data_IF_565377573220
#
_entry.id   IF_565377573220
#
_cell.length_a   1.000
_cell.length_b   1.000
_cell.length_c   1.000
_cell.angle_alpha   90.00
_cell.angle_beta   90.00
_cell.angle_gamma   90.00
#
_symmetry.space_group_name_H-M   'P 1'
#
loop_
_entity.id
_entity.type
_entity.pdbx_description
1 polymer ?
#
# COMPACT_ATOMS: atom_id res chain seq x y z
N UNK A 1 -3.94 -33.18 -6.48
CA UNK A 1 -3.81 -33.34 -8.14
C UNK A 1 -2.84 -32.97 -8.72
N UNK A 2 -1.88 -33.67 -9.69
CA UNK A 2 -1.13 -33.18 -10.36
C UNK A 2 -2.06 -32.27 -11.50
N UNK A 3 -1.88 -31.47 -11.72
CA UNK A 3 -2.06 -30.17 -13.22
C UNK A 3 -1.29 -30.96 -14.18
N UNK A 4 -2.43 -30.83 -14.97
CA UNK A 4 -1.88 -31.96 -16.68
C UNK A 4 -0.88 -30.30 -16.87
N UNK A 5 0.19 -30.74 -17.33
CA UNK A 5 1.16 -29.75 -18.06
C UNK A 5 0.39 -29.52 -19.08
N UNK A 6 -0.47 -28.19 -19.27
CA UNK A 6 -1.28 -27.68 -20.57
C UNK A 6 0.75 -26.99 -21.58
N UNK A 7 0.69 -27.86 -22.34
CA UNK A 7 1.83 -27.36 -23.34
C UNK A 7 1.25 -25.16 -23.44
N UNK A 8 2.56 -24.66 -22.67
CA UNK A 8 2.29 -23.29 -22.82
C UNK A 8 2.38 -23.03 -24.94
N UNK A 9 1.29 -22.34 -25.05
CA UNK A 9 0.99 -22.11 -26.59
C UNK A 9 1.51 -20.50 -26.47
N UNK A 10 2.67 -20.20 -27.16
CA UNK A 10 3.25 -18.85 -27.48
C UNK A 10 2.31 -18.73 -28.64
N UNK A 11 1.89 -17.13 -28.64
CA UNK A 11 0.98 -16.46 -29.34
C UNK A 11 2.11 -15.27 -29.31
N UNK A 12 2.90 -15.02 -30.38
CA UNK A 12 2.79 -13.24 -30.76
C UNK A 12 1.74 -12.31 -31.01
N UNK A 13 1.62 -11.48 -30.15
CA UNK A 13 1.20 -10.79 -30.93
C UNK A 13 1.40 -9.97 -31.81
N UNK A 14 0.17 -9.90 -33.13
CA UNK A 14 0.46 -8.99 -34.14
C UNK A 14 1.33 -7.47 -34.61
N UNK A 15 1.58 -6.75 -33.34
CA UNK A 15 1.79 -5.77 -32.69
C UNK A 15 3.31 -5.58 -32.01
N UNK A 16 4.43 -5.25 -32.85
CA UNK A 16 5.50 -5.43 -32.75
C UNK A 16 6.19 -6.03 -31.57
N UNK A 17 6.62 -7.24 -31.46
CA UNK A 17 7.64 -8.19 -31.06
C UNK A 17 7.92 -7.87 -29.38
N UNK A 18 6.26 -8.35 -28.62
CA UNK A 18 6.51 -8.39 -27.13
C UNK A 18 6.30 -9.83 -26.74
N UNK A 19 7.80 -10.16 -25.82
CA UNK A 19 7.21 -11.46 -25.65
C UNK A 19 6.32 -11.51 -24.39
N UNK A 20 5.52 -12.24 -24.28
CA UNK A 20 4.51 -12.55 -23.22
C UNK A 20 4.95 -13.88 -22.85
N UNK A 21 5.14 -13.92 -21.56
CA UNK A 21 5.19 -15.38 -20.81
C UNK A 21 4.02 -14.96 -19.61
N UNK A 22 3.59 -16.60 -19.40
CA UNK A 22 2.42 -16.67 -18.04
C UNK A 22 2.88 -17.72 -17.39
N UNK A 23 3.00 -18.19 -16.47
CA UNK A 23 2.97 -19.32 -15.12
C UNK A 23 2.15 -20.11 -15.61
N UNK A 24 0.26 -19.73 -15.44
CA UNK A 24 -0.54 -20.33 -16.08
C UNK A 24 -0.92 -19.67 -17.22
N UNK A 25 -1.74 -20.09 -18.35
CA UNK A 25 -2.56 -19.33 -19.56
C UNK A 25 -3.47 -19.88 -19.63
N UNK A 26 -4.69 -19.93 -19.48
CA UNK A 26 -5.67 -20.20 -20.40
C UNK A 26 -6.58 -19.37 -21.44
N UNK A 27 -7.18 -19.73 -22.28
CA UNK A 27 -8.11 -18.95 -23.33
C UNK A 27 -8.63 -19.93 -23.91
N UNK A 28 -10.22 -19.12 -23.56
CA UNK A 28 -11.33 -19.66 -24.14
C UNK A 28 -12.09 -20.62 -23.27
N UNK A 29 -11.74 -20.36 -21.68
CA UNK A 29 -12.15 -21.54 -20.81
C UNK A 29 -12.93 -21.34 -19.88
N UNK A 30 -14.12 -21.72 -19.93
CA UNK A 30 -15.03 -21.59 -19.04
C UNK A 30 -15.17 -22.54 -17.98
N UNK A 31 -15.66 -21.81 -16.64
CA UNK A 31 -16.01 -22.89 -15.28
C UNK A 31 -14.07 -23.11 -14.88
N UNK A 32 -13.27 -22.30 -15.26
CA UNK A 32 -11.65 -22.42 -14.83
C UNK A 32 -12.17 -22.19 -13.22
N UNK A 33 -11.47 -23.05 -12.46
CA UNK A 33 -10.87 -23.30 -11.33
C UNK A 33 -9.27 -23.37 -11.24
N UNK A 34 -8.99 -22.49 -10.23
CA UNK A 34 -7.56 -22.51 -9.93
C UNK A 34 -7.33 -22.21 -8.82
N UNK A 35 -7.56 -22.98 -7.49
CA UNK A 35 -7.33 -22.75 -6.33
C UNK A 35 -6.15 -23.43 -5.55
N UNK A 36 -5.57 -23.17 -4.57
CA UNK A 36 -4.90 -23.82 -3.66
C UNK A 36 -3.49 -24.08 -4.44
N UNK A 37 -2.60 -22.85 -5.22
CA UNK A 37 -1.40 -22.98 -5.95
C UNK A 37 -0.33 -21.96 -5.24
N UNK A 38 0.63 -22.81 -5.05
CA UNK A 38 1.77 -21.85 -4.64
C UNK A 38 2.62 -21.31 -6.02
N UNK A 39 2.92 -19.94 -6.66
CA UNK A 39 2.95 -19.91 -7.97
C UNK A 39 3.78 -18.75 -7.98
N UNK A 40 5.35 -19.20 -8.10
CA UNK A 40 6.25 -18.18 -8.28
C UNK A 40 6.96 -17.87 -9.71
N UNK A 41 7.37 -16.85 -10.01
CA UNK A 41 7.95 -16.56 -11.16
C UNK A 41 8.64 -16.03 -11.21
N UNK A 42 10.04 -15.71 -11.44
CA UNK A 42 11.10 -14.74 -11.39
C UNK A 42 11.54 -14.79 -12.96
N UNK A 43 11.56 -13.71 -13.58
CA UNK A 43 12.03 -13.37 -14.95
C UNK A 43 13.20 -12.52 -14.79
N UNK A 44 14.52 -12.62 -15.29
CA UNK A 44 15.55 -11.88 -15.45
C UNK A 44 16.34 -11.68 -16.39
N UNK A 45 15.31 -11.42 -17.79
CA UNK A 45 15.76 -10.79 -19.12
C UNK A 45 15.82 -9.55 -18.98
N UNK A 46 16.67 -8.54 -18.94
CA UNK A 46 16.94 -7.18 -19.36
C UNK A 46 17.18 -6.80 -20.32
N UNK A 47 17.49 -8.18 -21.38
CA UNK A 47 17.59 -7.61 -23.08
C UNK A 47 16.50 -7.44 -23.34
N UNK A 48 14.83 -7.29 -23.34
CA UNK A 48 13.82 -6.76 -23.75
C UNK A 48 13.07 -5.10 -23.34
N UNK A 49 12.99 -4.93 -24.31
CA UNK A 49 12.75 -3.43 -23.90
C UNK A 49 10.86 -3.43 -23.46
N UNK A 50 10.38 -4.43 -23.72
CA UNK A 50 8.68 -4.89 -23.68
C UNK A 50 8.33 -6.11 -23.40
N UNK A 51 9.24 -6.44 -22.23
CA UNK A 51 8.68 -8.19 -21.96
C UNK A 51 7.43 -8.17 -21.04
N UNK A 52 6.41 -8.37 -21.33
CA UNK A 52 4.94 -8.45 -20.78
C UNK A 52 5.45 -10.39 -19.57
N UNK A 53 5.24 -10.01 -18.73
CA UNK A 53 5.11 -11.43 -17.62
C UNK A 53 3.49 -11.30 -16.69
N UNK A 54 3.36 -12.61 -17.37
CA UNK A 54 1.61 -12.87 -15.96
C UNK A 54 2.09 -14.00 -15.09
N UNK A 55 1.48 -13.86 -14.07
CA UNK A 55 1.40 -15.31 -13.21
C UNK A 55 0.40 -15.73 -13.74
N UNK A 56 -0.66 -15.08 -13.61
CA UNK A 56 -1.85 -16.03 -14.22
C UNK A 56 -2.47 -14.89 -15.55
N UNK A 57 -2.94 -15.52 -16.32
CA UNK A 57 -3.46 -15.20 -17.68
C UNK A 57 -4.55 -15.61 -17.65
N UNK A 58 -5.93 -15.30 -18.03
CA UNK A 58 -6.76 -15.97 -18.23
C UNK A 58 -8.00 -15.35 -19.20
N UNK A 59 -8.00 -15.76 -20.53
CA UNK A 59 -8.36 -14.67 -21.16
C UNK A 59 -10.02 -15.34 -21.90
N UNK A 60 -11.24 -15.09 -21.68
CA UNK A 60 -12.55 -15.72 -22.14
C UNK A 60 -12.87 -15.96 -21.13
N UNK A 61 -12.73 -16.07 -19.74
CA UNK A 61 -12.46 -17.15 -18.30
C UNK A 61 -14.09 -16.74 -17.70
N UNK A 62 -15.41 -17.39 -18.42
CA UNK A 62 -15.95 -17.00 -17.71
C UNK A 62 -16.54 -17.93 -16.79
N UNK A 63 -16.93 -17.47 -15.39
CA UNK A 63 -17.33 -18.50 -14.26
C UNK A 63 -16.21 -18.72 -14.08
N UNK A 64 -14.86 -18.11 -14.40
CA UNK A 64 -13.59 -18.23 -13.38
C UNK A 64 -13.55 -18.22 -12.05
N UNK A 65 -13.08 -19.19 -11.50
CA UNK A 65 -12.77 -19.03 -9.82
C UNK A 65 -11.40 -19.29 -9.76
N UNK A 66 -10.70 -18.19 -8.98
CA UNK A 66 -9.35 -18.09 -8.51
C UNK A 66 -9.05 -17.74 -7.36
N UNK A 67 -8.83 -18.96 -6.21
CA UNK A 67 -8.88 -19.11 -4.78
C UNK A 67 -8.21 -19.68 -3.77
N UNK A 68 -7.54 -18.78 -2.70
CA UNK A 68 -6.49 -19.12 -1.60
C UNK A 68 -5.46 -19.82 -2.52
N UNK A 69 -4.89 -18.88 -3.54
CA UNK A 69 -3.49 -19.16 -4.19
C UNK A 69 -2.45 -17.79 -3.23
N UNK A 70 -1.34 -18.45 -3.52
CA UNK A 70 0.07 -17.64 -3.37
C UNK A 70 0.27 -17.68 -4.65
N UNK A 71 0.97 -16.16 -5.01
CA UNK A 71 0.81 -15.40 -6.27
C UNK A 71 2.35 -15.03 -6.17
N UNK A 72 3.41 -15.07 -6.43
CA UNK A 72 4.84 -14.27 -6.38
C UNK A 72 5.13 -14.18 -7.51
N UNK A 73 5.27 -12.59 -8.53
CA UNK A 73 5.79 -12.59 -9.73
C UNK A 73 6.92 -11.62 -9.70
N UNK A 74 8.07 -11.35 -9.67
CA UNK A 74 9.23 -10.34 -10.08
C UNK A 74 9.68 -10.56 -11.46
N UNK A 75 10.29 -9.07 -12.61
CA UNK A 75 9.93 -9.28 -13.21
C UNK A 75 10.76 -8.07 -13.92
N UNK A 76 11.41 -7.48 -15.40
CA UNK A 76 12.06 -6.43 -15.47
C UNK A 76 11.25 -5.28 -15.95
N UNK A 77 10.15 -5.75 -17.06
CA UNK A 77 9.20 -4.21 -17.49
C UNK A 77 7.79 -4.01 -17.38
N UNK A 78 6.93 -5.30 -17.58
CA UNK A 78 5.69 -5.35 -17.49
C UNK A 78 5.53 -6.43 -16.75
N UNK A 79 4.38 -6.54 -15.26
CA UNK A 79 4.70 -7.29 -14.65
C UNK A 79 3.21 -7.54 -13.78
N UNK A 80 2.67 -8.36 -14.49
CA UNK A 80 1.13 -8.57 -13.51
C UNK A 80 0.78 -10.23 -13.15
N UNK A 81 0.30 -9.80 -11.84
CA UNK A 81 -0.40 -10.99 -10.58
C UNK A 81 -1.33 -11.97 -11.68
N UNK A 82 -2.08 -11.36 -11.68
CA UNK A 82 -3.37 -12.06 -12.28
C UNK A 82 -3.52 -10.90 -13.38
N UNK A 83 -4.16 -11.36 -14.97
CA UNK A 83 -5.10 -10.72 -15.98
C UNK A 83 -6.28 -11.83 -15.90
N UNK A 84 -7.55 -11.06 -16.21
CA UNK A 84 -8.26 -11.99 -16.52
C UNK A 84 -9.58 -10.60 -17.45
N UNK A 85 -9.85 -11.74 -18.57
CA UNK A 85 -11.32 -11.31 -19.42
C UNK A 85 -12.02 -12.82 -19.22
N UNK A 86 -13.55 -11.88 -18.95
CA UNK A 86 -14.64 -12.82 -18.96
C UNK A 86 -15.77 -12.13 -17.94
N UNK A 87 -17.13 -13.26 -18.15
CA UNK A 87 -18.11 -12.53 -17.21
C UNK A 87 -18.30 -13.75 -16.26
N UNK A 88 -18.79 -13.11 -14.64
CA UNK A 88 -19.49 -14.17 -13.47
C UNK A 88 -17.64 -14.77 -12.68
N UNK A 89 -16.68 -13.74 -13.03
CA UNK A 89 -15.73 -14.44 -12.55
C UNK A 89 -15.37 -14.25 -10.85
N UNK A 90 -15.04 -14.62 -10.53
CA UNK A 90 -14.63 -14.62 -8.63
C UNK A 90 -13.15 -14.95 -8.51
N UNK A 91 -12.21 -14.07 -7.94
CA UNK A 91 -11.07 -13.59 -7.58
C UNK A 91 -10.81 -13.48 -6.21
N UNK A 92 -10.75 -15.29 -5.31
CA UNK A 92 -10.79 -14.76 -3.94
C UNK A 92 -10.13 -15.08 -2.60
N UNK A 93 -9.62 -14.47 -1.52
CA UNK A 93 -8.68 -14.76 -0.78
C UNK A 93 -7.10 -15.70 -1.39
N UNK A 94 -6.43 -14.81 -1.95
CA UNK A 94 -4.97 -14.66 -2.81
C UNK A 94 -4.59 -13.88 -2.25
N UNK A 95 -2.84 -13.95 -1.90
CA UNK A 95 -1.97 -13.12 -2.29
C UNK A 95 -1.11 -13.03 -3.36
N UNK A 96 -1.28 -12.15 -3.76
CA UNK A 96 -0.44 -11.16 -4.76
C UNK A 96 1.14 -10.59 -4.42
N UNK A 97 1.61 -11.13 -4.78
CA UNK A 97 3.33 -9.78 -4.61
C UNK A 97 3.39 -10.04 -6.15
N UNK A 98 3.64 -8.50 -6.92
CA UNK A 98 3.80 -8.08 -8.07
C UNK A 98 4.99 -7.36 -8.02
N UNK A 99 6.07 -7.96 -8.70
CA UNK A 99 7.10 -6.68 -8.82
C UNK A 99 8.22 -6.55 -9.54
N UNK A 100 8.31 -5.24 -10.35
CA UNK A 100 9.21 -4.73 -11.92
C UNK A 100 10.33 -4.15 -11.07
N UNK A 101 11.55 -3.82 -11.51
CA UNK A 101 12.49 -3.72 -11.58
C UNK A 101 13.05 -2.67 -12.38
N UNK A 102 12.03 -2.24 -13.35
CA UNK A 102 12.08 -1.09 -14.08
C UNK A 102 10.94 0.03 -14.75
N UNK A 103 9.64 -0.93 -14.59
CA UNK A 103 8.49 -0.25 -15.05
C UNK A 103 7.27 -0.70 -14.82
N UNK A 104 6.63 -1.27 -14.49
CA UNK A 104 5.09 -1.19 -14.27
C UNK A 104 5.03 -2.30 -13.48
N UNK A 105 3.90 -2.74 -12.70
CA UNK A 105 3.48 -3.72 -12.32
C UNK A 105 1.70 -3.50 -11.55
N UNK A 106 0.70 -4.54 -12.08
CA UNK A 106 -0.14 -4.78 -11.40
C UNK A 106 -0.44 -6.17 -10.61
N UNK A 107 -1.04 -6.34 -9.65
CA UNK A 107 -1.61 -7.29 -8.65
C UNK A 107 -2.58 -7.96 -9.75
N UNK A 108 -3.46 -7.33 -9.26
CA UNK A 108 -4.78 -7.81 -10.20
C UNK A 108 -4.98 -7.12 -11.36
N UNK A 109 -5.45 -7.22 -12.60
CA UNK A 109 -6.06 -6.81 -13.85
C UNK A 109 -7.13 -7.31 -14.04
N UNK A 110 -8.42 -7.06 -14.76
CA UNK A 110 -9.45 -7.27 -15.23
C UNK A 110 -9.62 -6.27 -16.50
N UNK A 111 -10.05 -6.74 -17.44
CA UNK A 111 -10.38 -6.16 -18.73
C UNK A 111 -12.00 -6.87 -19.46
N UNK A 112 -12.55 -5.82 -19.89
CA UNK A 112 -13.89 -6.02 -20.54
C UNK A 112 -14.87 -7.26 -19.92
N UNK A 113 -14.60 -7.10 -18.40
CA UNK A 113 -15.72 -8.10 -17.74
C UNK A 113 -16.82 -7.33 -17.25
N UNK A 114 -17.81 -8.29 -17.16
CA UNK A 114 -18.90 -7.99 -16.14
C UNK A 114 -19.41 -9.27 -15.21
N UNK A 115 -20.27 -8.59 -14.24
CA UNK A 115 -20.49 -9.12 -13.12
C UNK A 115 -19.14 -9.85 -12.25
N UNK A 116 -18.55 -9.33 -11.60
CA UNK A 116 -16.73 -10.00 -10.98
C UNK A 116 -17.27 -9.95 -9.42
N UNK A 117 -16.67 -10.91 -8.86
CA UNK A 117 -15.98 -10.67 -7.88
C UNK A 117 -14.48 -10.93 -7.59
N UNK A 118 -14.31 -9.32 -6.61
CA UNK A 118 -13.04 -9.66 -6.10
C UNK A 118 -12.81 -9.24 -4.86
N UNK A 119 -13.05 -10.57 -3.65
CA UNK A 119 -13.04 -10.01 -2.54
C UNK A 119 -11.18 -10.77 -1.62
N UNK A 120 -11.39 -10.47 0.29
CA UNK A 120 -10.38 -11.17 0.53
C UNK A 120 -9.11 -11.01 -0.07
N UNK A 121 -8.49 -10.37 -0.70
CA UNK A 121 -7.32 -10.82 -1.43
C UNK A 121 -6.56 -9.53 -0.91
N UNK A 122 -4.80 -10.15 -0.25
CA UNK A 122 -3.81 -9.40 -0.09
C UNK A 122 -3.12 -9.00 -1.44
N UNK A 123 -2.75 -7.82 -1.39
CA UNK A 123 -2.50 -7.30 -3.12
C UNK A 123 -1.09 -6.40 -2.22
N UNK A 124 -0.11 -6.60 -2.77
CA UNK A 124 1.26 -5.83 -3.24
C UNK A 124 1.54 -6.04 -4.25
N UNK A 125 2.17 -4.43 -4.13
CA UNK A 125 2.68 -4.54 -5.74
C UNK A 125 4.19 -3.27 -5.63
N UNK A 126 4.80 -3.54 -6.54
CA UNK A 126 6.30 -2.64 -6.47
C UNK A 126 6.58 -2.21 -7.36
N UNK A 127 6.84 -1.07 -7.91
CA UNK A 127 7.75 -0.56 -9.67
C UNK A 127 8.02 0.35 -9.62
N UNK A 128 9.62 0.71 -9.63
CA UNK A 128 10.07 2.32 -9.78
C UNK A 128 9.32 3.01 -10.46
N UNK A 129 8.29 3.11 -11.80
CA UNK A 129 7.20 3.99 -12.60
C UNK A 129 6.32 4.24 -11.89
N UNK A 130 5.52 2.59 -12.50
CA UNK A 130 3.91 2.71 -12.40
C UNK A 130 3.35 1.41 -11.53
N UNK A 131 2.96 1.71 -10.55
CA UNK A 131 1.97 0.38 -9.62
C UNK A 131 0.38 0.40 -9.98
N UNK A 132 -0.05 -0.87 -9.82
CA UNK A 132 -1.54 -0.64 -9.74
C UNK A 132 -2.15 -1.79 -8.45
N UNK A 133 -2.20 -1.99 -7.59
CA UNK A 133 -2.90 -2.98 -6.58
C UNK A 133 -4.05 -3.77 -7.40
N UNK A 134 -4.90 -2.90 -8.00
CA UNK A 134 -6.71 -3.44 -8.68
C UNK A 134 -7.07 -2.39 -10.00
N UNK A 135 -6.40 -3.40 -10.96
CA UNK A 135 -6.88 -2.37 -12.07
C UNK A 135 -8.12 -3.05 -12.94
N UNK A 136 -9.09 -1.99 -13.09
CA UNK A 136 -9.99 -2.67 -13.66
C UNK A 136 -10.34 -1.23 -14.95
N UNK A 137 -10.78 -2.06 -16.25
CA UNK A 137 -10.21 -1.40 -17.73
C UNK A 137 -11.12 -1.63 -18.55
N UNK A 138 -12.06 -1.23 -19.10
CA UNK A 138 -13.34 -1.34 -20.08
C UNK A 138 -12.62 -0.25 -20.99
N UNK A 139 -12.31 -0.93 -22.24
CA UNK A 139 -12.44 -0.33 -23.78
C UNK A 139 -13.46 -0.74 -24.29
N UNK A 140 -14.57 -0.37 -24.23
CA UNK A 140 -16.07 -0.04 -24.53
C UNK A 140 -17.19 0.83 -23.34
N UNK A 141 -18.63 0.61 -23.69
CA UNK A 141 -19.78 1.05 -23.05
C UNK A 141 -20.66 -0.28 -22.11
N UNK A 142 -19.87 -1.12 -22.31
CA UNK A 142 -19.63 -2.33 -21.07
C UNK A 142 -19.97 -1.83 -19.19
N UNK A 143 -21.24 -2.14 -19.02
CA UNK A 143 -21.46 -1.80 -17.49
C UNK A 143 -20.83 -3.21 -16.92
N UNK A 144 -20.11 -3.17 -15.48
CA UNK A 144 -19.19 -4.12 -15.30
C UNK A 144 -19.48 -5.09 -14.10
N UNK A 145 -20.11 -3.98 -13.46
CA UNK A 145 -21.02 -4.22 -11.82
C UNK A 145 -19.86 -5.33 -11.30
N UNK A 146 -18.81 -4.86 -10.98
CA UNK A 146 -17.56 -5.46 -10.22
C UNK A 146 -17.73 -5.28 -8.74
N UNK A 147 -17.91 -6.05 -7.60
CA UNK A 147 -17.36 -5.75 -6.28
C UNK A 147 -16.27 -6.30 -5.84
N UNK A 148 -15.99 -5.40 -5.19
CA UNK A 148 -14.59 -5.46 -4.64
C UNK A 148 -14.91 -4.98 -3.46
N UNK A 149 -14.26 -6.21 -2.28
CA UNK A 149 -15.19 -6.21 -1.17
C UNK A 149 -13.74 -7.20 -0.27
N UNK A 150 -13.51 -6.31 0.98
CA UNK A 150 -12.50 -6.57 2.13
C UNK A 150 -10.92 -7.41 1.12
N UNK A 151 -10.65 -6.54 0.69
CA UNK A 151 -9.27 -6.89 -0.11
C UNK A 151 -8.43 -5.75 0.74
N UNK A 152 -7.36 -6.13 1.10
CA UNK A 152 -6.04 -5.75 1.17
C UNK A 152 -4.73 -5.21 0.93
N UNK A 153 -4.97 -3.80 0.07
CA UNK A 153 -4.17 -3.56 -1.13
C UNK A 153 -3.16 -2.57 -0.53
N UNK A 154 -1.64 -2.90 -0.92
CA UNK A 154 -0.64 -2.31 -0.44
C UNK A 154 0.47 -2.05 -1.86
N UNK A 155 1.48 -0.75 -1.36
CA UNK A 155 2.24 -1.10 -2.54
C UNK A 155 3.48 0.25 -2.80
N UNK A 156 4.32 0.27 -3.32
CA UNK A 156 5.57 1.34 -3.32
C UNK A 156 5.45 1.74 -5.20
N UNK A 157 5.69 2.78 -5.25
CA UNK A 157 5.80 3.56 -6.78
C UNK A 157 6.08 4.38 -7.10
N UNK A 158 6.54 5.22 -7.87
CA UNK A 158 6.86 6.45 -8.15
C UNK A 158 5.54 7.19 -8.39
N UNK A 159 4.39 6.72 -9.25
CA UNK A 159 3.01 6.65 -9.27
C UNK A 159 2.60 5.22 -9.01
N UNK A 160 1.35 5.06 -8.49
CA UNK A 160 0.90 3.78 -7.71
C UNK A 160 -0.81 4.33 -7.36
N UNK A 161 -1.34 3.62 -7.79
CA UNK A 161 -3.25 3.28 -7.58
C UNK A 161 -3.36 1.93 -6.85
N UNK A 162 -4.12 2.64 -6.08
CA UNK A 162 -4.49 1.30 -5.29
C UNK A 162 -5.91 1.10 -5.74
N UNK A 163 -6.94 0.90 -5.62
CA UNK A 163 -7.64 0.41 -6.72
C UNK A 163 -8.06 1.50 -8.20
N UNK A 164 -7.99 1.00 -9.17
CA UNK A 164 -8.19 1.87 -10.43
C UNK A 164 -9.90 1.26 -10.91
N UNK A 165 -10.83 1.92 -11.01
CA UNK A 165 -12.05 1.71 -11.74
C UNK A 165 -12.52 2.05 -12.65
N UNK A 166 -13.15 1.73 -14.04
CA UNK A 166 -13.36 2.37 -15.38
C UNK A 166 -14.41 2.12 -15.59
N UNK A 167 -15.08 0.82 -15.44
CA UNK A 167 -16.26 0.46 -15.29
C UNK A 167 -17.89 1.11 -14.83
N UNK A 168 -18.59 0.71 -15.09
CA UNK A 168 -20.25 1.09 -14.79
C UNK A 168 -20.94 0.38 -13.62
N UNK A 169 -21.51 0.62 -12.67
CA UNK A 169 -21.73 0.19 -11.57
C UNK A 169 -21.14 -0.70 -10.38
N UNK A 170 -19.90 -0.25 -9.92
CA UNK A 170 -19.01 -0.82 -9.59
C UNK A 170 -18.90 -0.32 -7.87
N UNK A 171 -18.79 -1.79 -7.09
CA UNK A 171 -18.77 -1.53 -5.47
C UNK A 171 -17.58 -1.66 -4.76
N UNK A 172 -17.29 -0.87 -3.97
CA UNK A 172 -16.37 -1.07 -3.34
C UNK A 172 -16.47 -0.71 -1.83
N UNK A 173 -16.02 -2.41 -1.16
CA UNK A 173 -17.14 -2.46 0.40
C UNK A 173 -16.01 -3.26 0.77
N UNK A 174 -15.45 -2.19 2.36
CA UNK A 174 -14.76 -2.69 3.28
C UNK A 174 -13.18 -2.93 2.98
N UNK A 175 -12.64 -2.36 2.00
CA UNK A 175 -11.24 -2.28 1.25
C UNK A 175 -10.31 -1.77 2.45
N UNK A 176 -9.08 -2.44 2.68
CA UNK A 176 -7.98 -1.28 3.55
C UNK A 176 -7.18 -1.36 2.19
N UNK A 177 -6.37 0.03 1.97
CA UNK A 177 -5.52 0.66 0.94
C UNK A 177 -4.88 1.31 1.60
N UNK A 178 -2.79 1.04 1.59
CA UNK A 178 -2.25 1.60 1.96
C UNK A 178 -0.99 1.31 0.95
N UNK A 179 -0.85 3.03 0.85
CA UNK A 179 -0.20 3.34 -0.34
C UNK A 179 1.23 4.30 0.24
N UNK A 180 2.50 3.60 -0.41
CA UNK A 180 3.56 4.65 -0.35
C UNK A 180 4.35 4.70 -1.52
N UNK A 181 4.98 6.64 -1.95
CA UNK A 181 5.71 6.64 -3.09
C UNK A 181 5.67 8.37 -3.56
N UNK A 182 5.99 8.84 -4.77
CA UNK A 182 6.00 10.13 -4.96
C UNK A 182 4.47 10.78 -5.40
N UNK A 183 4.00 9.64 -5.65
CA UNK A 183 2.05 10.31 -6.65
C UNK A 183 1.54 8.89 -5.75
N UNK A 184 0.24 8.81 -4.88
CA UNK A 184 -0.19 7.96 -4.41
C UNK A 184 -2.13 8.31 -4.70
N UNK A 185 -2.38 7.72 -5.10
CA UNK A 185 -3.79 7.96 -5.45
C UNK A 185 -4.66 6.40 -4.53
N UNK A 186 -5.22 6.61 -3.83
CA UNK A 186 -6.17 5.40 -2.90
C UNK A 186 -7.16 4.94 -4.23
N UNK A 187 -7.86 5.25 -4.57
CA UNK A 187 -9.19 5.00 -5.57
C UNK A 187 -9.33 5.86 -6.76
N UNK A 188 -8.96 5.54 -7.53
CA UNK A 188 -9.44 6.17 -9.18
C UNK A 188 -10.34 5.81 -9.81
N UNK A 189 -11.02 6.44 -9.75
CA UNK A 189 -12.47 6.26 -10.67
C UNK A 189 -12.76 7.22 -12.17
N UNK A 190 -12.73 6.59 -12.77
CA UNK A 190 -13.31 6.92 -14.26
C UNK A 190 -14.77 6.31 -14.70
N UNK A 191 -15.37 5.69 -13.98
CA UNK A 191 -16.72 4.83 -14.03
C UNK A 191 -17.92 5.54 -13.21
N UNK A 192 -18.53 5.43 -13.91
CA UNK A 192 -20.29 5.98 -13.99
C UNK A 192 -20.80 5.09 -12.71
N UNK A 193 -21.34 5.39 -11.44
CA UNK A 193 -22.47 4.61 -10.47
C UNK A 193 -21.28 4.13 -9.73
N UNK A 194 -20.47 4.80 -9.08
CA UNK A 194 -19.33 3.65 -8.03
C UNK A 194 -20.21 3.57 -6.48
N UNK A 195 -19.87 2.98 -5.69
CA UNK A 195 -20.31 2.84 -4.65
C UNK A 195 -18.65 2.61 -3.56
N UNK A 196 -18.62 3.63 -2.77
CA UNK A 196 -17.70 3.21 -2.21
C UNK A 196 -18.02 2.82 -0.37
N UNK A 197 -17.89 2.22 0.23
CA UNK A 197 -18.50 1.93 1.44
C UNK A 197 -17.87 1.40 2.50
N UNK A 198 -17.36 1.84 3.23
CA UNK A 198 -16.54 0.73 5.14
C UNK A 198 -15.36 0.89 4.05
N UNK A 199 -14.76 1.82 3.21
CA UNK A 199 -13.38 1.64 3.36
C UNK A 199 -12.11 2.43 4.03
N UNK A 200 -11.37 1.64 4.28
CA UNK A 200 -9.94 2.65 4.98
C UNK A 200 -8.96 3.19 4.05
N UNK A 201 -8.34 4.23 3.88
CA UNK A 201 -7.56 4.61 2.77
C UNK A 201 -6.27 5.26 3.52
N UNK A 202 -5.39 5.07 3.12
CA UNK A 202 -4.29 5.70 3.80
C UNK A 202 -2.76 5.90 2.65
N UNK A 203 -2.99 7.25 2.36
CA UNK A 203 -1.72 7.69 0.76
C UNK A 203 -1.01 8.19 1.51
N UNK A 204 0.23 7.76 1.47
CA UNK A 204 1.90 8.78 1.49
C UNK A 204 2.65 8.77 0.57
N UNK A 205 2.48 9.87 -0.17
CA UNK A 205 3.01 10.84 -1.06
C UNK A 205 3.60 11.83 -1.19
N UNK A 206 5.04 11.76 -1.76
CA UNK A 206 6.09 12.51 -1.73
C UNK A 206 6.19 14.11 -1.68
N UNK A 207 4.96 13.95 -3.16
CA UNK A 207 4.53 15.12 -4.15
C UNK A 207 3.18 15.09 -4.33
N UNK A 208 3.06 16.23 -3.46
CA UNK A 208 1.53 17.01 -3.45
C UNK A 208 0.57 17.70 -4.67
N UNK A 209 1.27 17.46 -5.79
CA UNK A 209 1.00 18.30 -7.50
C UNK A 209 -0.10 16.99 -8.09
N UNK A 210 -0.39 17.56 -9.31
CA UNK A 210 -0.68 15.91 -10.18
C UNK A 210 0.76 15.97 -10.76
N UNK A 211 0.69 14.87 -10.91
CA UNK A 211 1.67 14.09 -12.55
C UNK A 211 1.75 14.72 -13.72
N UNK A 212 2.86 14.89 -13.94
CA UNK A 212 3.12 15.44 -15.44
C UNK A 212 2.82 13.92 -16.03
N UNK A 213 1.51 13.08 -16.60
CA UNK A 213 1.66 13.11 -18.21
C UNK A 213 2.25 11.19 -17.72
N UNK A 214 1.62 10.41 -16.63
CA UNK A 214 1.69 8.72 -16.82
C UNK A 214 1.21 7.76 -18.08
N UNK A 215 0.80 8.52 -18.65
CA UNK A 215 -0.27 7.77 -19.82
C UNK A 215 -1.39 7.32 -19.70
N UNK A 216 -1.71 7.41 -18.55
CA UNK A 216 -3.22 7.25 -17.42
C UNK A 216 -4.16 8.13 -18.46
N UNK A 217 -5.32 7.78 -18.23
CA UNK A 217 -6.68 8.83 -18.31
C UNK A 217 -7.00 9.56 -17.61
N UNK A 218 -6.73 9.00 -16.30
CA UNK A 218 -6.59 9.65 -14.85
C UNK A 218 -5.64 10.22 -14.37
N UNK A 219 -4.83 11.09 -14.03
CA UNK A 219 -3.36 12.43 -13.91
C UNK A 219 -3.26 11.22 -12.00
N UNK A 220 -2.42 10.37 -11.84
CA UNK A 220 -1.98 10.35 -10.21
C UNK A 220 -1.13 11.81 -9.59
N UNK A 221 -2.31 11.17 -8.51
CA UNK A 221 -1.91 12.37 -7.68
C UNK A 221 -1.67 12.16 -6.28
N UNK A 222 -1.16 12.80 -5.03
CA UNK A 222 -1.18 12.30 -3.41
C UNK A 222 -2.66 12.52 -3.16
N UNK A 223 -3.65 11.59 -3.14
CA UNK A 223 -5.03 11.96 -2.70
C UNK A 223 -5.69 10.67 -2.17
N UNK A 224 -6.47 10.78 -1.48
CA UNK A 224 -7.93 9.51 -1.30
C UNK A 224 -8.02 8.69 -2.16
N UNK A 225 -8.89 9.61 -2.81
CA UNK A 225 -10.30 9.20 -3.87
C UNK A 225 -9.80 10.15 -4.91
N UNK A 226 -9.65 10.05 -6.12
CA UNK A 226 -9.40 10.67 -7.17
C UNK A 226 -10.95 10.23 -7.86
N UNK A 227 -11.43 11.00 -8.85
CA UNK A 227 -12.81 11.14 -9.42
C UNK A 227 -12.79 12.00 -10.77
N UNK A 228 -12.66 11.31 -11.82
CA UNK A 228 -12.19 12.02 -12.95
C UNK A 228 -13.56 11.63 -13.95
N UNK A 229 -14.54 11.08 -13.99
CA UNK A 229 -16.23 11.38 -14.09
C UNK A 229 -16.69 10.39 -13.67
N UNK A 230 -18.13 10.56 -13.73
CA UNK A 230 -19.25 9.95 -13.46
C UNK A 230 -19.89 9.86 -11.95
N UNK A 231 -20.71 9.79 -11.17
CA UNK A 231 -20.92 9.97 -9.95
C UNK A 231 -20.55 8.73 -8.74
N UNK A 232 -19.87 9.13 -8.02
CA UNK A 232 -19.27 8.52 -6.52
C UNK A 232 -20.13 8.18 -5.13
N UNK A 233 -20.80 7.67 -5.02
CA UNK A 233 -21.09 7.66 -3.62
C UNK A 233 -20.03 7.20 -2.59
N UNK A 234 -20.11 8.42 -1.08
CA UNK A 234 -18.68 7.90 -0.44
C UNK A 234 -19.79 7.80 0.72
N UNK A 235 -19.90 6.23 1.38
CA UNK A 235 -20.71 5.99 3.04
C UNK A 235 -19.52 5.54 3.88
N UNK A 236 -19.68 5.99 4.45
CA UNK A 236 -18.78 5.17 6.30
C UNK A 236 -17.16 4.84 5.57
N UNK A 237 -16.44 5.50 4.94
CA UNK A 237 -15.04 5.71 4.55
C UNK A 237 -14.34 6.75 5.48
N UNK A 238 -13.18 6.14 5.79
CA UNK A 238 -11.69 7.01 6.58
C UNK A 238 -11.07 7.09 4.92
N UNK A 239 -10.64 8.49 4.95
CA UNK A 239 -9.26 8.72 3.76
C UNK A 239 -8.34 9.16 4.46
N UNK A 240 -7.09 9.26 5.21
CA UNK A 240 -5.59 9.83 5.33
C UNK A 240 -5.02 10.01 4.23
N UNK A 241 -4.28 11.18 4.62
CA UNK A 241 -3.32 11.23 3.04
C UNK A 241 -2.23 12.32 3.04
N UNK A 242 -1.63 12.42 2.69
CA UNK A 242 -0.39 13.65 2.38
C UNK A 242 -0.76 14.75 2.16
N UNK A 243 -1.62 14.17 0.96
CA UNK A 243 -1.65 15.19 -0.41
C UNK A 243 -2.84 16.46 0.31
N UNK A 244 -3.17 17.42 -0.52
CA UNK A 244 -3.62 18.59 -0.07
C UNK A 244 -5.57 18.34 0.07
N UNK A 245 -5.68 16.87 -0.53
CA UNK A 245 -6.93 16.68 -0.51
C UNK A 245 -7.32 15.27 -0.71
N UNK A 246 -8.82 14.88 -0.06
CA UNK A 246 -8.63 13.40 0.91
C UNK A 246 -9.19 13.02 -0.39
N UNK A 247 -10.34 13.91 -1.13
CA UNK A 247 -10.60 13.53 -2.34
C UNK A 247 -10.89 14.83 -3.33
N UNK A 248 -10.97 14.33 -4.66
CA UNK A 248 -10.60 15.38 -5.78
C UNK A 248 -11.17 14.68 -7.08
N UNK A 249 -12.23 15.82 -7.30
CA UNK A 249 -12.95 15.56 -8.48
C UNK A 249 -12.96 16.18 -9.63
N UNK A 250 -12.38 15.66 -11.05
CA UNK A 250 -11.65 16.43 -12.20
C UNK A 250 -12.69 16.03 -12.88
N UNK A 251 -12.79 16.82 -14.29
CA UNK A 251 -13.52 16.56 -15.53
C UNK A 251 -15.37 16.87 -15.05
N UNK A 252 -16.02 15.85 -15.79
CA UNK A 252 -17.48 15.76 -15.41
C UNK A 252 -17.30 14.34 -13.96
N UNK A 253 -16.49 14.22 -13.32
CA UNK A 253 -16.98 13.36 -11.84
C UNK A 253 -17.97 14.20 -10.61
N UNK A 254 -18.25 13.83 -10.12
CA UNK A 254 -19.46 14.38 -8.85
C UNK A 254 -19.00 12.95 -7.95
N UNK A 255 -19.49 13.84 -6.31
CA UNK A 255 -19.37 12.92 -5.28
C UNK A 255 -20.23 13.65 -4.19
N UNK A 256 -20.88 12.52 -3.81
CA UNK A 256 -22.42 12.35 -2.40
C UNK A 256 -21.52 11.82 -1.52
N UNK A 257 -21.27 12.69 -0.41
CA UNK A 257 -20.98 12.02 0.95
C UNK A 257 -22.19 11.45 1.82
N UNK A 258 -22.36 10.61 2.33
CA UNK A 258 -23.37 9.99 2.88
C UNK A 258 -22.36 10.13 4.63
N UNK A 259 -21.29 9.52 4.65
CA UNK A 259 -20.20 10.01 5.69
C UNK A 259 -18.82 9.80 5.38
N UNK A 260 -18.30 10.55 5.56
CA UNK A 260 -16.46 9.90 5.32
C UNK A 260 -15.51 10.66 6.49
N UNK A 261 -15.23 10.44 6.96
CA UNK A 261 -14.19 10.64 7.75
C UNK A 261 -13.06 11.08 7.32
N UNK A 262 -12.44 12.56 6.92
CA UNK A 262 -10.81 12.38 6.58
C UNK A 262 -9.61 13.07 7.11
N UNK A 263 -8.45 12.92 6.73
CA UNK A 263 -7.28 13.90 7.30
C UNK A 263 -6.61 13.92 6.71
N UNK A 264 -6.03 15.08 6.08
CA UNK A 264 -5.14 15.96 5.15
C UNK A 264 -4.03 15.90 6.42
N UNK A 265 -2.63 15.42 5.47
CA UNK A 265 -1.14 15.75 6.56
C UNK A 265 -1.72 15.65 7.77
N UNK A 266 -1.13 16.65 8.54
CA UNK A 266 -1.38 15.97 9.91
C UNK A 266 -2.37 17.46 10.28
N UNK A 267 -2.91 17.59 9.72
CA UNK A 267 -4.11 19.33 9.56
C UNK A 267 -5.56 17.95 10.43
N UNK A 268 -6.62 19.38 10.44
CA UNK A 268 -7.66 19.22 11.08
C UNK A 268 -8.35 17.59 10.58
N UNK A 269 -9.29 16.82 11.38
CA UNK A 269 -10.40 15.62 10.82
C UNK A 269 -11.10 16.40 10.32
N UNK A 270 -12.00 16.31 9.07
CA UNK A 270 -12.77 16.68 8.65
C UNK A 270 -13.65 15.58 8.60
N UNK A 271 -15.23 15.47 9.14
CA UNK A 271 -16.42 14.81 8.90
C UNK A 271 -17.43 14.92 8.03
N UNK A 272 -17.58 14.40 7.02
CA UNK A 272 -18.62 14.81 5.87
C UNK A 272 -19.32 13.95 5.84
N UNK A 273 -20.67 14.48 6.23
CA UNK A 273 -22.15 13.99 6.70
C UNK A 273 -23.35 14.44 5.73
N UNK A 274 -23.70 13.35 5.02
CA UNK A 274 -25.11 14.19 4.24
C UNK A 274 -25.22 15.02 3.94
N UNK A 275 -24.03 15.18 2.93
CA UNK A 275 -23.83 16.54 1.71
C UNK A 275 -23.30 17.74 2.61
N UNK A 276 -23.19 17.64 4.58
CA UNK A 276 -22.22 18.68 5.31
C UNK A 276 -21.12 18.42 5.86
N UNK A 277 -20.52 19.20 5.54
CA UNK A 277 -19.38 19.56 5.99
C UNK A 277 -18.86 19.81 7.49
N UNK A 278 -18.81 19.31 8.88
CA UNK A 278 -18.21 19.01 9.55
C UNK A 278 -16.93 19.36 9.96
N UNK A 279 -16.53 20.64 10.23
CA UNK A 279 -14.58 20.67 10.71
C UNK A 279 -14.64 19.67 11.97
N UNK A 280 -13.99 19.08 11.93
CA UNK A 280 -14.10 18.41 13.74
C UNK A 280 -12.52 19.07 13.80
N UNK A 281 -12.11 19.90 14.58
CA UNK A 281 -10.56 20.26 15.21
C UNK A 281 -10.68 19.08 16.73
N UNK A 282 -9.60 17.80 15.55
CA UNK A 282 -9.44 16.74 16.07
C UNK A 282 -7.99 16.10 15.17
N UNK A 283 -7.69 16.75 14.64
CA UNK A 283 -6.26 16.49 14.14
C UNK A 283 -5.60 16.30 15.73
N UNK A 284 -4.44 15.45 15.92
CA UNK A 284 -3.59 15.75 17.03
C UNK A 284 -3.13 17.22 17.11
N UNK A 285 -3.46 18.07 17.89
CA UNK A 285 -3.20 19.40 18.31
C UNK A 285 -1.96 19.13 18.22
N UNK A 286 -0.96 17.81 18.11
CA UNK A 286 0.42 18.23 18.37
C UNK A 286 0.85 16.55 17.22
N UNK A 287 2.18 17.15 17.46
CA UNK A 287 2.87 16.34 16.93
C UNK A 287 4.13 15.73 17.60
N UNK A 288 3.89 13.92 18.32
CA UNK A 288 5.22 13.59 19.14
C UNK A 288 6.12 12.89 18.18
N UNK A 289 7.60 12.99 17.55
CA UNK A 289 8.53 12.05 17.36
C UNK A 289 9.23 11.72 18.53
N UNK A 290 9.74 10.53 18.29
CA UNK A 290 10.57 9.67 19.11
C UNK A 290 11.58 8.71 18.21
N UNK A 291 12.97 9.72 17.82
CA UNK A 291 13.84 8.51 16.49
C UNK A 291 14.42 7.43 18.09
N UNK A 292 15.03 6.45 17.07
CA UNK A 292 15.16 5.37 17.62
C UNK A 292 16.77 5.91 18.32
N UNK A 293 17.10 5.30 19.08
CA UNK A 293 17.90 5.56 19.60
C UNK A 293 19.17 4.34 19.85
N UNK A 294 20.19 4.48 19.22
CA UNK A 294 21.63 3.87 18.93
C UNK A 294 22.66 3.85 19.66
N UNK A 295 23.02 3.19 21.19
CA UNK A 295 24.34 4.11 21.92
C UNK A 295 25.01 3.02 22.19
N UNK A 296 26.44 2.92 22.34
CA UNK A 296 27.32 2.37 22.93
C UNK A 296 26.80 2.45 25.16
N UNK A 297 27.02 1.28 25.40
CA UNK A 297 26.66 1.31 26.95
C UNK A 297 28.15 2.29 27.37
N UNK A 298 27.53 2.99 28.54
CA UNK A 298 28.02 4.46 28.85
C UNK A 298 28.45 5.45 28.13
N UNK A 299 27.98 5.50 26.73
CA UNK A 299 28.06 6.82 26.08
C UNK A 299 26.98 8.23 26.93
N UNK A 300 27.24 9.07 26.81
CA UNK A 300 26.03 10.34 26.97
C UNK A 300 25.06 10.53 25.97
N UNK A 301 25.07 9.68 24.54
CA UNK A 301 23.66 9.88 24.22
C UNK A 301 22.38 9.42 24.44
N UNK A 302 21.44 10.48 24.58
CA UNK A 302 20.20 10.55 25.31
C UNK A 302 18.89 10.21 24.63
N UNK A 303 18.17 9.41 25.09
CA UNK A 303 16.51 9.07 24.76
C UNK A 303 16.07 11.14 24.36
N UNK A 304 15.17 11.12 23.03
CA UNK A 304 14.64 12.10 22.79
C UNK A 304 13.41 12.08 22.32
N UNK A 305 11.99 13.12 22.44
CA UNK A 305 11.28 13.14 22.06
C UNK A 305 10.85 14.97 21.55
N UNK A 306 10.60 14.71 20.26
CA UNK A 306 9.90 15.89 19.58
C UNK A 306 8.59 16.28 19.56
N UNK A 307 8.10 17.43 20.33
CA UNK A 307 7.12 17.66 20.02
C UNK A 307 6.57 19.12 19.53
N UNK A 308 5.63 18.89 18.62
CA UNK A 308 5.17 20.11 17.72
C UNK A 308 3.60 20.35 17.79
N UNK A 309 3.37 21.47 17.53
CA UNK A 309 2.23 22.06 16.90
C UNK A 309 1.71 20.81 15.21
N UNK A 310 0.44 21.35 15.05
CA UNK A 310 0.18 20.49 13.66
C UNK A 310 0.87 21.64 12.54
N UNK A 311 1.09 22.70 12.83
CA UNK A 311 2.25 23.47 11.64
C UNK A 311 3.75 23.08 11.67
N UNK A 312 4.17 22.16 12.70
CA UNK A 312 5.67 22.19 13.23
C UNK A 312 6.44 23.14 13.55
N UNK A 313 5.12 23.96 14.72
CA UNK A 313 6.10 24.89 15.77
C UNK A 313 6.58 24.12 16.10
N UNK A 314 7.48 24.23 17.25
CA UNK A 314 8.36 23.83 18.62
C UNK A 314 6.89 24.50 19.55
N UNK A 315 6.72 22.74 20.46
CA UNK A 315 5.85 23.07 21.56
C UNK A 315 6.90 23.19 23.07
N UNK A 316 7.40 23.97 23.27
CA UNK A 316 8.12 24.31 24.87
C UNK A 316 7.57 24.09 25.92
N UNK A 317 8.19 23.82 26.98
CA UNK A 317 7.48 23.04 28.31
C UNK A 317 6.38 22.50 28.57
N UNK A 318 6.24 21.32 27.64
CA UNK A 318 5.49 20.70 27.56
C UNK A 318 5.69 19.26 28.33
N UNK A 319 5.03 18.05 29.17
CA UNK A 319 5.89 17.00 30.03
C UNK A 319 5.59 15.65 28.98
N UNK A 320 6.73 15.48 28.88
CA UNK A 320 6.41 13.84 28.06
C UNK A 320 7.05 12.92 28.46
N UNK A 321 6.21 11.89 28.78
CA UNK A 321 6.32 10.49 29.71
C UNK A 321 6.35 9.64 28.53
N UNK A 322 8.37 8.90 29.27
CA UNK A 322 8.83 8.03 28.71
C UNK A 322 8.23 7.00 29.51
N UNK A 323 7.93 5.66 29.13
CA UNK A 323 8.04 4.17 29.41
C UNK A 323 8.84 3.54 29.04
N UNK A 324 9.80 2.91 30.14
CA UNK A 324 11.11 2.28 29.46
C UNK A 324 10.67 0.94 30.52
N UNK A 325 10.97 -0.42 30.40
CA UNK A 325 11.14 -1.34 31.41
C UNK A 325 9.97 -1.27 32.13
N UNK A 326 8.35 -0.67 32.14
CA UNK A 326 7.80 -0.58 32.94
C UNK A 326 7.96 -0.07 33.80
N UNK A 327 8.75 1.27 33.82
CA UNK A 327 8.93 2.59 34.46
C UNK A 327 8.44 3.48 33.71
N UNK A 328 8.00 4.81 34.35
CA UNK A 328 7.27 6.35 33.91
C UNK A 328 8.69 7.29 34.20
N UNK A 329 9.05 8.08 33.10
CA UNK A 329 9.59 9.16 33.56
C UNK A 329 9.26 10.24 32.80
N UNK A 330 9.38 11.47 33.34
CA UNK A 330 8.34 12.27 32.83
C UNK A 330 9.37 13.10 32.64
N UNK A 331 9.68 13.99 31.38
CA UNK A 331 10.80 15.10 31.18
C UNK A 331 9.94 16.07 30.45
N UNK A 332 9.88 17.48 30.28
CA UNK A 332 10.03 18.59 30.27
C UNK A 332 10.88 19.34 28.39
N UNK A 333 9.94 19.66 27.48
CA UNK A 333 10.49 19.90 26.28
C UNK A 333 11.06 21.48 26.49
N UNK A 334 12.44 21.67 25.86
CA UNK A 334 12.84 22.85 25.92
C UNK A 334 11.78 23.73 24.90
N UNK A 335 12.73 25.26 24.60
CA UNK A 335 12.67 26.05 23.87
C UNK A 335 12.57 25.59 22.26
N UNK A 336 12.97 24.45 21.90
CA UNK A 336 12.87 23.93 20.90
C UNK A 336 12.11 22.54 20.47
N UNK A 337 11.20 22.26 21.53
CA UNK A 337 10.32 21.35 21.66
C UNK A 337 10.35 20.06 22.01
N UNK A 338 12.03 19.81 22.16
CA UNK A 338 12.60 18.62 22.37
C UNK A 338 12.57 18.29 23.90
N UNK A 339 12.40 17.21 24.48
CA UNK A 339 12.59 16.83 25.93
C UNK A 339 13.15 15.20 25.91
N UNK A 340 14.43 15.24 26.49
CA UNK A 340 15.52 14.53 26.45
C UNK A 340 15.59 13.71 27.79
N UNK A 341 16.06 12.60 27.52
CA UNK A 341 16.97 11.91 29.02
C UNK A 341 18.46 11.07 29.21
N UNK A 342 18.99 11.16 30.12
CA UNK A 342 20.06 10.13 29.76
C UNK A 342 19.76 8.70 29.88
N UNK A 343 19.87 7.65 29.21
CA UNK A 343 19.91 6.03 29.17
C UNK A 343 21.10 5.20 30.12
N UNK A 344 20.88 4.85 30.89
CA UNK A 344 21.83 4.00 31.82
C UNK A 344 21.23 3.13 31.82
N UNK A 345 20.92 2.14 30.66
CA UNK A 345 20.56 0.22 30.70
C UNK A 345 22.03 0.02 30.13
N UNK A 346 21.93 -1.23 30.56
CA UNK A 346 22.75 -2.65 30.04
C UNK A 346 22.74 -2.57 28.20
N UNK A 347 23.73 -3.30 27.78
CA UNK A 347 23.34 -3.61 26.66
C UNK A 347 22.47 -4.96 26.80
N UNK A 348 21.47 -3.93 25.48
CA UNK A 348 20.04 -5.05 24.82
C UNK A 348 19.36 -3.72 24.05
N UNK A 349 18.07 -4.78 23.76
CA UNK A 349 16.93 -4.18 22.62
C UNK A 349 16.17 -3.72 23.54
N UNK A 350 15.44 -2.56 23.58
CA UNK A 350 14.53 -2.01 24.99
C UNK A 350 13.36 -1.28 24.17
N UNK A 351 12.40 -1.98 24.05
CA UNK A 351 10.91 -1.47 23.31
C UNK A 351 10.21 -0.25 24.69
N UNK A 352 10.49 0.97 23.99
CA UNK A 352 9.86 2.31 24.72
C UNK A 352 8.32 2.65 24.48
N UNK A 353 7.67 3.50 24.77
CA UNK A 353 6.78 4.18 24.56
C UNK A 353 7.10 5.91 25.32
N UNK A 354 6.34 6.41 23.84
CA UNK A 354 6.44 8.16 25.18
C UNK A 354 5.24 8.73 24.54
N UNK A 355 4.88 9.31 25.53
CA UNK A 355 3.22 9.91 25.68
C UNK A 355 3.14 11.12 26.16
N UNK A 356 2.38 12.07 25.24
CA UNK A 356 1.78 13.28 25.51
C UNK A 356 0.43 13.31 25.80
N UNK A 357 -0.37 14.06 26.39
CA UNK A 357 -1.93 14.11 26.11
C UNK A 357 -2.48 12.96 25.94
N UNK A 358 -3.07 12.38 24.90
CA UNK A 358 -3.55 11.08 24.21
C UNK A 358 -2.77 10.58 23.36
N UNK A 359 -1.60 11.19 22.79
CA UNK A 359 -0.80 10.53 21.74
C UNK A 359 0.32 9.52 22.62
N UNK A 360 0.69 8.54 22.17
CA UNK A 360 1.55 7.73 22.87
C UNK A 360 2.17 7.17 21.25
N UNK A 361 3.66 7.09 21.31
CA UNK A 361 4.41 6.72 20.21
C UNK A 361 5.15 5.61 21.13
N UNK A 362 5.17 4.48 19.73
CA UNK A 362 6.33 3.70 20.07
C UNK A 362 7.65 3.85 19.22
N UNK A 363 9.07 3.43 20.08
CA UNK A 363 9.98 3.71 19.23
C UNK A 363 11.17 2.59 20.39
N UNK A 364 12.87 2.43 19.65
CA UNK A 364 13.53 1.48 20.69
C UNK A 364 14.59 2.34 21.16
N UNK A 365 15.41 1.71 21.85
CA UNK A 365 16.55 1.68 21.98
C UNK A 365 17.29 0.39 21.80
N UNK A 366 18.34 0.86 21.27
CA UNK A 366 19.50 -0.61 20.92
C UNK A 366 20.85 0.10 22.24
N UNK A 367 21.07 -0.53 23.17
CA UNK A 367 22.33 -0.37 23.81
C UNK A 367 23.63 -1.78 23.66
N UNK A 368 24.66 -1.03 22.65
CA UNK A 368 25.44 -2.26 22.17
C UNK A 368 26.34 -2.08 23.14
N UNK A 369 27.37 -3.34 23.63
CA UNK A 369 28.22 -3.43 24.51
C UNK A 369 29.64 -2.69 23.86
N UNK A 370 30.71 -2.29 25.02
CA UNK A 370 31.40 -1.04 25.11
C UNK A 370 32.89 -2.39 24.06
N UNK A 371 32.48 -3.81 24.40
CA UNK A 371 33.13 -4.64 24.14
C UNK A 371 32.67 -5.78 23.33
N UNK A 372 33.08 -5.79 22.23
CA UNK A 372 32.90 -7.10 21.45
C UNK A 372 33.85 -7.83 21.45
N UNK A 373 33.31 -8.70 21.66
CA UNK A 373 34.54 -9.82 21.39
C UNK A 373 33.50 -11.42 20.69
N UNK A 374 34.42 -12.23 19.51
CA UNK A 374 33.98 -13.60 19.64
C UNK A 374 33.86 -14.73 20.40
N UNK A 375 32.62 -15.23 20.75
CA UNK A 375 32.87 -16.69 21.57
C UNK A 375 34.75 -17.71 21.11
N UNK A 376 35.23 -17.73 22.27
CA UNK A 376 36.37 -18.20 22.35
C UNK A 376 35.55 -20.09 22.68
N UNK A 377 35.92 -21.06 21.64
CA UNK A 377 36.02 -22.61 22.07
C UNK A 377 37.64 -22.58 21.73
N UNK A 378 37.56 -23.18 22.92
CA UNK A 378 39.27 -23.91 23.34
C UNK A 378 39.07 -25.04 23.91
N UNK A 379 40.27 -26.04 23.59
CA UNK A 379 40.61 -27.28 23.77
C UNK A 379 41.71 -27.03 24.49
N UNK A 380 41.35 -28.12 25.76
CA UNK A 380 42.65 -28.02 26.81
C UNK A 380 43.71 -28.07 26.67
N UNK A 381 44.66 -27.24 26.72
CA UNK A 381 45.80 -27.13 26.41
C UNK A 381 46.04 -26.28 24.86
N UNK A 382 45.46 -25.68 24.44
CA UNK A 382 45.73 -24.44 23.50
C UNK A 382 45.58 -23.33 23.72
N UNK A 383 46.78 -23.00 23.19
CA UNK A 383 47.34 -21.46 23.17
C UNK A 383 45.93 -20.21 22.84
N UNK A 384 45.28 -20.39 22.12
CA UNK A 384 44.48 -19.63 22.09
C UNK A 384 44.12 -18.61 22.96
N UNK A 385 44.30 -17.23 22.61
CA UNK A 385 43.72 -15.91 23.65
C UNK A 385 42.53 -15.25 23.18
N UNK A 386 41.91 -14.62 24.15
CA UNK A 386 40.78 -13.50 23.96
C UNK A 386 41.72 -12.67 23.44
N UNK A 387 41.28 -12.28 22.02
CA UNK A 387 41.45 -10.53 21.49
C UNK A 387 40.31 -10.19 20.81
#
# INVERSE_FOLDING_TARGET
>A
AEIPSVPVKYMPPTWAATVMSAGIYAEGSANLNIASNNIAIEYNNASGAYDTIHALYIGGGDNAVVENNNISIKGHTYVYGITIDGKNFTIASNAFYSDSDNNYADGIQVYDNSNGIIKDNEVFVESPVVAYGIYSSNWGDKANNIIYEGNNVAGNSTYIYGIYVSGNNETLTGNEITLVGNFTTGVASSAANVILNKNDIVTSGNNIGNASNCGDSIIAETTGIKIAYGNVSVTNCTVKTTGENTVNTTGLGSVTYNYLVSNVGLGDKTVQSNNKTIVENNGPEFLLTVPELVKIYGSADKLSAILTDANHNPIANANITFAINGKNYTKTTDGTGVASMGIGLVSGFYKITATYDNITVESSILVTPTILANDIVKFYRNDTHFV
#
